data_IF_847681930283
#
_entry.id   IF_847681930283
#
_cell.length_a   1.000
_cell.length_b   1.000
_cell.length_c   1.000
_cell.angle_alpha   90.00
_cell.angle_beta   90.00
_cell.angle_gamma   90.00
#
_symmetry.space_group_name_H-M   'P 1'
#
loop_
_entity.id
_entity.type
_entity.pdbx_description
1 polymer ?
#
# COMPACT_ATOMS: atom_id res chain seq x y z
N UNK A 1 -8.61 36.14 12.35
CA UNK A 1 -7.18 35.03 11.68
C UNK A 1 -8.25 34.06 12.05
N UNK A 2 -8.80 33.93 11.13
CA UNK A 2 -9.31 32.17 10.87
C UNK A 2 -8.25 30.73 11.21
N UNK A 3 -8.34 30.19 12.20
CA UNK A 3 -7.53 29.30 11.80
C UNK A 3 -7.70 28.06 10.70
N UNK A 4 -7.57 27.73 9.58
CA UNK A 4 -7.36 27.66 8.48
C UNK A 4 -7.17 25.95 9.13
N UNK A 5 -8.39 25.01 9.07
CA UNK A 5 -7.87 23.43 10.06
C UNK A 5 -7.07 22.43 8.95
N UNK A 6 -6.17 22.87 10.27
CA UNK A 6 -5.23 21.70 10.01
C UNK A 6 -5.41 20.44 9.32
N UNK A 7 -5.95 20.37 8.57
CA UNK A 7 -6.84 19.01 8.17
C UNK A 7 -5.85 17.92 7.74
N UNK A 8 -4.53 18.04 8.57
CA UNK A 8 -3.44 17.24 8.33
C UNK A 8 -4.02 15.41 8.36
N UNK A 9 -4.13 15.51 6.96
CA UNK A 9 -4.27 13.80 6.46
C UNK A 9 -3.11 13.14 6.75
N UNK A 10 -2.52 12.70 7.53
CA UNK A 10 -0.95 12.38 8.13
C UNK A 10 -1.15 11.52 9.00
N UNK A 11 0.08 10.55 8.31
CA UNK A 11 0.21 9.09 9.11
C UNK A 11 0.96 9.13 10.41
N UNK A 12 0.29 8.61 11.58
CA UNK A 12 0.93 8.92 12.57
C UNK A 12 2.06 7.88 12.77
N UNK A 13 3.07 8.73 13.56
CA UNK A 13 4.29 7.93 13.80
C UNK A 13 4.06 6.91 15.30
N UNK A 14 2.88 7.48 15.98
CA UNK A 14 2.64 7.06 17.55
C UNK A 14 1.76 5.66 17.22
N UNK A 15 0.89 5.67 16.42
CA UNK A 15 -0.03 4.46 16.56
C UNK A 15 0.69 3.51 16.02
N UNK A 16 1.74 3.08 16.08
CA UNK A 16 2.24 1.36 16.14
C UNK A 16 2.84 1.65 14.48
N UNK A 17 2.39 2.25 13.20
CA UNK A 17 3.01 2.20 12.03
C UNK A 17 4.18 2.33 12.02
N UNK A 18 5.40 3.28 12.71
CA UNK A 18 6.47 3.40 12.35
C UNK A 18 7.37 1.79 12.92
N UNK A 19 6.80 1.11 13.96
CA UNK A 19 6.93 -0.23 14.12
C UNK A 19 6.86 -1.59 13.15
N UNK A 20 5.41 -1.27 12.78
CA UNK A 20 5.46 -2.08 11.83
C UNK A 20 5.63 -1.79 10.25
N UNK A 21 6.45 -0.29 10.46
CA UNK A 21 6.92 -0.61 9.23
C UNK A 21 8.59 -0.88 9.38
N UNK A 22 9.12 -0.84 10.81
CA UNK A 22 10.36 -1.31 11.07
C UNK A 22 10.53 -2.68 11.23
N UNK A 23 9.14 -3.71 11.25
CA UNK A 23 9.40 -4.74 11.65
C UNK A 23 9.08 -5.49 9.66
N UNK A 24 8.70 -4.94 9.04
CA UNK A 24 8.31 -5.16 7.34
C UNK A 24 9.56 -5.31 7.15
N UNK A 25 10.39 -4.24 7.28
CA UNK A 25 11.93 -4.05 6.71
C UNK A 25 12.66 -5.00 7.54
N UNK A 26 12.32 -5.75 8.49
CA UNK A 26 13.05 -6.73 8.84
C UNK A 26 14.13 -5.68 10.05
N UNK A 27 14.30 -4.37 10.17
CA UNK A 27 15.13 -3.33 11.02
C UNK A 27 14.53 -3.65 12.75
N UNK A 28 15.60 -3.47 13.29
CA UNK A 28 15.56 -2.72 14.78
C UNK A 28 15.76 -1.57 15.40
N UNK A 29 16.12 -1.44 14.64
CA UNK A 29 16.96 0.64 14.65
C UNK A 29 16.26 1.12 13.89
N UNK A 30 16.12 2.35 13.85
CA UNK A 30 15.33 3.22 13.63
C UNK A 30 16.62 3.80 12.45
N UNK A 31 17.70 4.18 13.09
CA UNK A 31 19.02 4.49 11.99
C UNK A 31 19.01 3.64 10.58
N UNK A 32 19.09 2.00 11.02
CA UNK A 32 19.11 0.75 9.81
C UNK A 32 17.58 1.26 8.70
N UNK A 33 16.68 1.77 9.32
CA UNK A 33 15.56 2.19 8.55
C UNK A 33 16.29 3.51 7.83
N UNK A 34 16.70 4.42 8.03
CA UNK A 34 17.33 5.48 7.28
C UNK A 34 18.53 5.32 6.28
N UNK A 35 19.30 4.18 6.45
CA UNK A 35 20.21 3.77 5.81
C UNK A 35 19.96 2.57 4.93
N UNK A 36 18.48 1.85 4.60
CA UNK A 36 17.99 1.48 3.72
C UNK A 36 16.92 2.42 3.03
N UNK A 37 16.30 3.24 3.70
CA UNK A 37 15.82 4.18 3.07
C UNK A 37 16.53 5.11 2.49
N UNK A 38 17.88 5.02 2.70
CA UNK A 38 19.02 6.04 2.08
C UNK A 38 18.70 7.69 2.02
N UNK A 39 18.35 7.92 3.18
CA UNK A 39 17.51 8.90 3.91
C UNK A 39 18.26 9.61 5.10
N UNK A 40 18.73 10.82 5.25
CA UNK A 40 19.24 11.29 6.65
C UNK A 40 18.72 10.78 7.91
N UNK A 41 19.54 10.23 8.93
CA UNK A 41 19.70 9.49 10.22
C UNK A 41 18.48 10.02 10.78
N UNK A 42 18.69 11.41 10.97
CA UNK A 42 17.43 12.29 12.32
C UNK A 42 16.37 12.45 11.25
N UNK A 43 15.59 11.94 10.27
CA UNK A 43 14.95 12.08 9.37
C UNK A 43 13.96 11.30 10.40
N UNK A 44 14.14 10.11 10.42
CA UNK A 44 13.29 9.27 11.30
C UNK A 44 12.81 10.00 12.81
N UNK A 45 14.04 9.63 12.87
CA UNK A 45 13.52 10.86 14.87
C UNK A 45 12.69 11.87 14.36
N UNK A 46 12.59 12.80 13.56
CA UNK A 46 12.14 13.97 13.12
C UNK A 46 10.86 13.40 13.26
N UNK A 47 10.47 12.54 11.97
CA UNK A 47 8.93 11.88 12.22
C UNK A 47 8.13 11.65 13.36
N UNK A 48 9.21 11.19 14.31
CA UNK A 48 9.01 10.27 15.53
C UNK A 48 8.13 11.72 16.45
N UNK A 49 9.17 12.89 16.51
CA UNK A 49 9.35 13.94 16.95
C UNK A 49 7.86 14.48 16.42
N UNK A 50 7.10 14.68 15.57
CA UNK A 50 5.99 15.74 14.47
C UNK A 50 5.19 14.39 14.57
N UNK A 51 5.31 13.42 15.03
CA UNK A 51 4.03 12.04 15.14
C UNK A 51 3.51 12.66 13.42
N UNK A 52 4.72 12.32 12.56
CA UNK A 52 4.06 12.38 11.08
C UNK A 52 5.11 12.02 10.08
N UNK A 53 4.76 10.21 9.53
CA UNK A 53 5.44 9.45 8.65
C UNK A 53 5.00 10.24 7.54
N UNK A 54 5.66 10.35 6.41
CA UNK A 54 5.57 11.27 4.90
C UNK A 54 4.95 9.41 4.10
N UNK A 55 3.63 9.83 3.57
CA UNK A 55 2.98 8.49 3.25
C UNK A 55 3.58 8.11 1.96
N UNK A 56 5.20 8.58 0.98
CA UNK A 56 5.74 8.14 0.20
C UNK A 56 6.56 7.13 0.75
N UNK A 57 6.95 6.93 2.24
CA UNK A 57 8.02 5.48 3.08
C UNK A 57 6.93 4.52 2.95
N UNK A 58 5.47 4.61 3.16
CA UNK A 58 4.17 3.61 3.33
C UNK A 58 4.74 3.34 1.77
N UNK A 59 4.11 3.58 0.86
CA UNK A 59 4.40 3.42 -0.40
C UNK A 59 5.24 2.57 -0.82
N UNK A 60 6.49 3.30 -0.74
CA UNK A 60 7.75 1.98 -1.08
C UNK A 60 8.00 1.32 0.41
N UNK A 61 7.56 1.03 1.25
CA UNK A 61 7.38 0.29 2.25
C UNK A 61 6.61 -1.24 1.95
N UNK A 62 5.45 -1.45 1.58
CA UNK A 62 4.64 -2.00 0.67
C UNK A 62 5.30 -2.62 -1.32
N UNK A 63 5.69 -1.62 -1.35
CA UNK A 63 6.45 -2.02 -2.46
C UNK A 63 7.73 -2.87 -2.89
N UNK A 64 8.43 -1.83 -1.67
CA UNK A 64 9.90 -3.04 -1.40
C UNK A 64 9.73 -4.07 -0.43
N UNK A 65 8.58 -4.39 -0.13
CA UNK A 65 8.36 -5.57 1.40
C UNK A 65 7.19 -6.48 1.10
N UNK A 66 6.52 -6.43 -0.19
CA UNK A 66 5.30 -7.10 0.20
C UNK A 66 4.07 -6.69 1.32
N UNK A 67 4.54 -6.00 2.18
CA UNK A 67 3.75 -5.81 3.21
C UNK A 67 2.65 -5.17 2.80
N UNK A 68 1.15 -5.42 3.31
CA UNK A 68 -0.49 -4.92 3.47
C UNK A 68 -0.27 -3.71 3.52
N UNK A 69 -0.76 -3.16 2.87
CA UNK A 69 -1.20 -1.08 3.26
C UNK A 69 -1.82 -1.11 4.38
N UNK A 70 -3.12 -2.15 4.81
CA UNK A 70 -4.13 -1.87 5.61
C UNK A 70 -3.26 -2.10 6.98
N UNK A 71 -2.98 -2.98 6.79
CA UNK A 71 -1.60 -3.67 8.15
C UNK A 71 -0.46 -2.58 8.44
N UNK A 72 0.26 -2.47 7.52
CA UNK A 72 1.09 -1.57 7.85
C UNK A 72 0.26 0.19 8.56
N UNK A 73 -0.96 0.97 7.78
CA UNK A 73 -1.41 2.21 8.18
C UNK A 73 -2.48 1.59 9.69
N UNK A 74 -3.40 0.90 9.48
CA UNK A 74 -4.12 0.59 10.61
C UNK A 74 -4.26 -0.65 11.69
N UNK A 75 -3.15 -1.14 11.08
CA UNK A 75 -2.83 -2.27 12.15
C UNK A 75 -3.58 -3.59 11.94
N UNK A 76 -4.86 -3.53 10.74
CA UNK A 76 -5.81 -4.77 10.85
C UNK A 76 -5.16 -5.75 9.79
N UNK A 77 -4.76 -7.13 10.07
CA UNK A 77 -4.33 -7.59 9.39
C UNK A 77 -5.04 -7.84 8.11
N UNK A 78 -5.49 -7.52 6.66
CA UNK A 78 -6.37 -8.05 5.47
C UNK A 78 -6.38 -9.61 5.88
N UNK A 79 -7.05 -10.45 5.22
CA UNK A 79 -6.71 -11.48 5.02
C UNK A 79 -6.12 -11.91 3.45
N UNK A 80 -5.34 -11.22 3.05
CA UNK A 80 -4.75 -11.48 1.92
C UNK A 80 -3.62 -12.13 1.60
N UNK A 81 -3.78 -13.19 1.12
CA UNK A 81 -2.62 -13.86 0.88
C UNK A 81 -2.33 -12.97 -0.77
N UNK A 82 -1.41 -12.32 -1.09
CA UNK A 82 -1.45 -11.40 -2.11
C UNK A 82 -0.28 -12.21 -2.34
N UNK A 83 0.50 -13.02 -3.70
CA UNK A 83 2.04 -13.32 -3.90
C UNK A 83 1.70 -11.73 -4.98
N UNK A 84 2.42 -10.60 -4.19
CA UNK A 84 3.18 -9.59 -4.43
C UNK A 84 4.47 -10.56 -5.42
N UNK A 85 4.02 -9.70 -6.97
CA UNK A 85 5.05 -10.13 -7.79
C UNK A 85 6.28 -8.84 -7.77
N UNK A 86 7.20 -9.65 -7.37
CA UNK A 86 8.29 -8.27 -6.08
C UNK A 86 8.76 -7.63 -7.25
N UNK A 87 8.40 -6.47 -7.27
CA UNK A 87 8.98 -5.24 -7.66
C UNK A 87 10.71 -5.36 -7.98
N UNK A 88 11.31 -5.39 -9.08
CA UNK A 88 12.67 -6.03 -9.35
C UNK A 88 13.01 -4.61 -8.72
N UNK A 89 12.93 -3.54 -8.65
CA UNK A 89 13.26 -2.42 -8.20
C UNK A 89 13.21 -2.66 -6.91
N UNK A 90 14.55 -2.45 -5.76
CA UNK A 90 14.00 -1.49 -4.30
C UNK A 90 14.89 -0.44 -3.72
N UNK A 91 14.76 -0.33 -2.50
CA UNK A 91 15.67 0.81 -1.86
C UNK A 91 15.41 2.19 -2.62
N UNK A 92 16.86 2.51 -2.92
CA UNK A 92 16.62 4.15 -3.54
C UNK A 92 15.96 4.64 -4.74
N UNK A 93 16.41 3.27 -5.70
CA UNK A 93 16.34 3.20 -6.81
C UNK A 93 14.73 3.31 -6.99
N UNK A 94 13.57 2.39 -6.34
CA UNK A 94 12.39 2.36 -5.99
C UNK A 94 11.60 3.77 -5.95
N UNK A 95 13.05 4.52 -4.80
CA UNK A 95 12.32 5.79 -4.02
C UNK A 95 12.14 6.65 -5.10
N UNK A 96 13.30 6.30 -5.82
CA UNK A 96 13.78 7.40 -7.16
C UNK A 96 12.53 7.39 -8.40
N UNK A 97 12.19 5.97 -8.40
CA UNK A 97 11.02 5.58 -9.64
C UNK A 97 9.78 6.22 -8.82
N UNK A 98 8.90 6.16 -7.69
CA UNK A 98 7.98 6.62 -7.04
C UNK A 98 8.04 7.90 -7.01
N UNK A 99 9.58 8.85 -6.85
CA UNK A 99 9.18 9.97 -6.66
C UNK A 99 9.22 10.74 -7.95
N UNK A 100 9.40 9.89 -9.36
CA UNK A 100 9.92 10.15 -10.76
C UNK A 100 8.15 10.19 -11.37
N UNK A 101 7.43 9.32 -10.78
CA UNK A 101 5.61 9.36 -11.20
C UNK A 101 4.65 10.44 -10.33
N UNK A 102 5.55 11.85 -9.72
CA UNK A 102 5.20 12.73 -9.34
C UNK A 102 3.90 13.96 -10.47
N UNK A 103 3.53 14.80 -9.92
CA UNK A 103 3.06 15.79 -10.41
C UNK A 103 1.75 15.38 -11.35
N UNK A 104 1.71 15.65 -12.49
CA UNK A 104 0.33 14.97 -13.43
C UNK A 104 0.10 13.74 -13.78
N UNK A 105 0.64 13.14 -13.16
CA UNK A 105 1.26 11.49 -14.15
C UNK A 105 0.37 10.90 -12.42
N UNK A 106 0.78 10.96 -11.07
CA UNK A 106 -0.16 10.48 -10.34
C UNK A 106 -1.44 10.91 -10.46
N UNK A 107 -1.63 12.09 -10.43
CA UNK A 107 -3.00 12.93 -10.18
C UNK A 107 -3.75 12.40 -11.15
N UNK A 108 -3.58 12.13 -12.68
CA UNK A 108 -4.40 11.55 -13.43
C UNK A 108 -4.66 10.00 -12.58
N UNK A 109 -3.81 9.28 -12.25
CA UNK A 109 -4.45 7.88 -11.50
C UNK A 109 -5.15 8.03 -10.52
N UNK A 110 -4.92 8.76 -9.58
CA UNK A 110 -5.94 9.33 -8.50
C UNK A 110 -7.00 9.37 -9.06
N UNK A 111 -7.68 10.24 -10.16
CA UNK A 111 -8.45 10.93 -10.68
C UNK A 111 -9.45 9.53 -11.50
N UNK A 112 -8.43 8.84 -11.76
CA UNK A 112 -8.87 7.39 -12.52
C UNK A 112 -9.51 6.43 -11.40
N UNK A 113 -8.84 6.43 -10.16
CA UNK A 113 -9.19 5.72 -9.53
C UNK A 113 -10.57 6.07 -8.91
N UNK A 114 -10.58 7.03 -8.38
CA UNK A 114 -12.15 7.88 -7.93
C UNK A 114 -13.08 7.83 -9.32
N UNK A 115 -12.56 7.87 -10.60
CA UNK A 115 -14.28 7.91 -11.72
C UNK A 115 -13.75 9.26 -11.52
N UNK A 116 -13.12 10.63 -11.28
CA UNK A 116 -13.14 11.73 -11.11
C UNK A 116 -13.44 12.18 -12.76
N UNK A 117 -13.81 13.23 -12.94
CA UNK A 117 -13.15 14.04 -14.54
C UNK A 117 -12.42 15.29 -14.13
N UNK A 118 -12.49 16.09 -12.73
CA UNK A 118 -12.05 17.04 -12.37
C UNK A 118 -11.38 17.26 -11.60
N UNK A 119 -10.31 18.14 -11.16
CA UNK A 119 -9.54 17.88 -10.16
C UNK A 119 -10.17 18.70 -8.91
N UNK A 120 -10.81 19.61 -9.01
CA UNK A 120 -11.91 19.70 -8.57
C UNK A 120 -12.83 18.85 -7.43
N UNK A 121 -13.00 18.14 -7.79
CA UNK A 121 -13.61 16.73 -7.31
C UNK A 121 -13.41 15.90 -5.88
N UNK A 122 -11.89 16.02 -6.44
CA UNK A 122 -10.83 15.37 -5.69
C UNK A 122 -10.84 16.46 -4.47
N UNK A 123 -10.36 17.82 -4.68
CA UNK A 123 -9.88 18.83 -3.53
C UNK A 123 -11.19 19.32 -3.31
N UNK A 124 -12.52 18.76 -3.39
CA UNK A 124 -14.03 18.58 -2.86
C UNK A 124 -13.94 17.50 -1.50
N UNK A 125 -13.48 16.60 -2.45
CA UNK A 125 -13.41 15.13 -1.22
C UNK A 125 -12.60 15.69 0.13
N UNK A 126 -11.07 15.96 -0.42
CA UNK A 126 -10.38 15.74 0.25
C UNK A 126 -9.92 16.80 1.81
N UNK A 127 -10.86 17.71 0.80
CA UNK A 127 -10.70 19.23 1.74
C UNK A 127 -9.63 20.17 1.16
N UNK A 128 -8.94 19.71 0.14
CA UNK A 128 -7.89 20.19 -0.36
C UNK A 128 -8.10 21.67 -1.47
N UNK A 129 -7.34 22.44 -1.44
CA UNK A 129 -7.56 23.33 -2.07
C UNK A 129 -6.82 23.17 -3.54
N UNK A 130 -7.86 23.84 -4.56
CA UNK A 130 -7.34 23.28 -6.01
C UNK A 130 -5.93 24.41 -6.59
N UNK A 131 -5.49 25.02 -5.20
CA UNK A 131 -3.48 25.66 -5.76
C UNK A 131 -2.89 24.76 -5.42
N UNK A 132 -3.00 23.97 -4.37
CA UNK A 132 -2.30 23.03 -3.41
C UNK A 132 -2.64 21.95 -5.04
N UNK A 133 -2.94 21.46 -5.15
CA UNK A 133 -3.03 20.28 -6.35
C UNK A 133 -2.53 20.87 -7.57
N UNK A 134 -2.53 22.13 -8.05
CA UNK A 134 -2.20 23.02 -9.06
C UNK A 134 -0.51 23.04 -8.53
N UNK A 135 0.04 22.75 -7.56
CA UNK A 135 1.41 23.36 -7.34
C UNK A 135 2.18 21.84 -7.01
N UNK A 136 0.98 20.43 -7.00
CA UNK A 136 1.62 19.34 -7.38
C UNK A 136 2.05 19.28 -8.64
N UNK A 137 1.58 19.26 -9.54
CA UNK A 137 1.72 19.24 -10.97
C UNK A 137 2.91 20.12 -11.78
N UNK A 138 2.62 20.98 -10.60
CA UNK A 138 3.91 22.36 -11.34
C UNK A 138 5.31 21.81 -10.87
N UNK A 139 5.26 21.18 -9.51
CA UNK A 139 6.79 20.96 -8.92
C UNK A 139 6.80 19.38 -9.01
N UNK A 140 6.13 18.85 -9.88
CA UNK A 140 6.24 17.27 -10.21
C UNK A 140 6.24 16.46 -8.99
N UNK A 141 5.48 17.00 -7.74
CA UNK A 141 5.16 16.44 -6.23
C UNK A 141 4.44 15.35 -6.24
N UNK A 142 4.97 14.32 -5.59
CA UNK A 142 3.81 13.13 -5.28
C UNK A 142 3.36 13.11 -4.24
N UNK A 143 2.12 13.43 -4.03
CA UNK A 143 1.37 13.00 -2.85
C UNK A 143 1.20 11.83 -2.22
N UNK A 144 1.96 11.32 -1.47
CA UNK A 144 2.30 9.96 -0.95
C UNK A 144 0.96 9.77 -0.18
N UNK A 145 0.28 10.22 0.72
CA UNK A 145 -0.45 10.66 1.98
C UNK A 145 -1.93 10.24 1.22
N UNK A 146 -1.77 11.03 0.07
CA UNK A 146 -3.51 10.92 -0.83
C UNK A 146 -3.06 9.64 -1.40
N UNK A 147 -2.16 9.09 -1.88
CA UNK A 147 -2.09 7.67 -2.95
C UNK A 147 -2.22 7.07 -1.93
N UNK A 148 -1.86 6.76 -0.75
CA UNK A 148 -2.20 5.93 0.04
C UNK A 148 -3.65 5.62 0.99
N UNK A 149 -4.42 6.96 1.29
CA UNK A 149 -5.70 7.05 1.48
C UNK A 149 -6.45 6.76 0.16
N UNK A 150 -6.17 7.51 -1.27
CA UNK A 150 -6.48 6.75 -2.32
C UNK A 150 -6.49 4.88 -2.67
N UNK A 151 -5.92 4.29 -2.27
CA UNK A 151 -5.77 3.07 -2.36
C UNK A 151 -6.87 2.23 -1.22
N UNK A 152 -6.60 2.83 0.03
CA UNK A 152 -7.44 2.26 1.31
C UNK A 152 -8.75 2.67 0.88
N UNK A 153 -9.22 3.66 0.37
CA UNK A 153 -10.44 4.16 -0.03
C UNK A 153 -11.08 3.51 -0.69
N UNK A 154 -10.52 2.75 -2.31
CA UNK A 154 -10.87 2.66 -3.28
C UNK A 154 -10.55 1.11 -3.32
N UNK A 155 -9.85 0.48 -3.19
CA UNK A 155 -9.18 -0.89 -2.58
C UNK A 155 -8.41 -0.99 -4.32
N UNK A 156 -7.76 0.14 -4.95
CA UNK A 156 -6.86 0.24 -6.23
C UNK A 156 -5.67 -0.08 -6.13
N UNK A 157 -5.25 -0.71 -6.71
CA UNK A 157 -3.25 -1.19 -6.60
C UNK A 157 -2.68 0.00 -6.04
N UNK A 158 -1.60 -0.08 -5.42
CA UNK A 158 -0.67 0.63 -4.59
C UNK A 158 0.47 1.19 -5.84
N UNK A 159 0.76 0.06 -6.42
CA UNK A 159 1.41 -0.17 -7.13
C UNK A 159 1.08 0.43 -8.40
N UNK A 160 -0.24 0.18 -8.73
CA UNK A 160 -0.51 1.14 -10.38
C UNK A 160 -0.32 2.52 -9.71
N UNK A 161 -1.01 2.69 -8.63
CA UNK A 161 -1.04 4.42 -8.13
C UNK A 161 -0.05 5.24 -7.75
N UNK A 162 1.27 4.65 -7.49
CA UNK A 162 2.27 5.09 -7.33
C UNK A 162 3.55 4.97 -8.77
N UNK A 163 3.49 3.93 -9.60
CA UNK A 163 3.88 3.49 -10.71
C UNK A 163 3.48 3.72 -12.08
N UNK A 164 2.11 3.49 -12.20
CA UNK A 164 1.39 3.16 -13.52
C UNK A 164 1.97 2.25 -13.73
N UNK A 165 2.38 1.12 -13.22
CA UNK A 165 2.88 -0.08 -13.79
C UNK A 165 1.30 -1.10 -13.47
N UNK A 166 1.00 -2.82 -13.41
CA UNK A 166 0.59 -3.40 -13.12
C UNK A 166 -0.94 -2.99 -13.53
N UNK A 167 -2.08 -3.65 -13.08
CA UNK A 167 -3.31 -3.89 -13.33
C UNK A 167 -3.81 -2.81 -11.93
N UNK A 168 -4.70 -1.87 -12.36
CA UNK A 168 -5.58 -0.70 -11.17
C UNK A 168 -6.34 -1.53 -10.47
N UNK A 169 -6.97 -2.46 -11.30
CA UNK A 169 -7.50 -3.34 -9.79
C UNK A 169 -7.22 -4.71 -10.05
N UNK A 170 -7.11 -5.51 -8.58
CA UNK A 170 -6.52 -7.17 -8.88
C UNK A 170 -7.92 -7.55 -9.72
N UNK A 171 -7.89 -8.76 -10.79
CA UNK A 171 -8.90 -9.19 -11.21
C UNK A 171 -9.07 -10.36 -10.13
N UNK A 172 -9.62 -10.20 -9.25
CA UNK A 172 -10.24 -10.90 -8.35
C UNK A 172 -11.45 -12.61 -8.67
N UNK A 173 -11.15 -12.19 -10.38
CA UNK A 173 -12.09 -13.68 -11.24
C UNK A 173 -10.66 -14.02 -11.64
N UNK A 174 -10.89 -15.62 -11.09
CA UNK A 174 -10.38 -16.25 -12.13
C UNK A 174 -9.23 -17.32 -10.75
N UNK A 175 -8.80 -17.03 -9.60
CA UNK A 175 -8.16 -17.93 -8.32
C UNK A 175 -9.24 -18.82 -7.51
N UNK A 176 -10.25 -19.11 -7.23
CA UNK A 176 -11.19 -19.70 -6.63
C UNK A 176 -11.20 -21.06 -7.13
N UNK A 177 -10.43 -21.07 -8.38
CA UNK A 177 -10.58 -22.14 -9.40
C UNK A 177 -9.60 -23.55 -9.20
N UNK A 178 -9.10 -23.14 -8.94
CA UNK A 178 -7.13 -24.05 -8.62
C UNK A 178 -6.77 -24.31 -7.42
N UNK A 179 -7.59 -23.79 -6.17
CA UNK A 179 -6.70 -23.73 -4.43
C UNK A 179 -6.66 -25.54 -4.36
N UNK A 180 -5.91 -25.94 -4.50
CA UNK A 180 -5.83 -27.43 -4.06
C UNK A 180 -5.07 -27.52 -3.19
N UNK A 181 -5.07 -28.40 -1.83
CA UNK A 181 -3.91 -28.79 -0.44
C UNK A 181 -4.01 -30.09 -0.89
N UNK A 182 -2.83 -30.71 -0.78
CA UNK A 182 -2.35 -31.98 -1.50
C UNK A 182 -2.67 -32.94 0.12
N UNK A 183 -3.29 -33.34 0.32
CA UNK A 183 -4.18 -34.41 0.92
C UNK A 183 -3.28 -35.51 1.31
N UNK A 184 -2.46 -35.95 2.52
CA UNK A 184 -1.81 -37.02 2.52
C UNK A 184 -2.21 -37.96 3.82
N UNK A 185 -2.46 -39.38 3.52
CA UNK A 185 -3.05 -40.63 5.28
C UNK A 185 -1.69 -40.99 5.54
N UNK A 186 -1.63 -41.28 6.56
CA UNK A 186 -0.73 -41.48 7.71
C UNK A 186 -1.54 -43.42 7.78
N UNK A 187 -0.54 -44.54 7.06
CA UNK A 187 -0.56 -45.83 7.19
C UNK A 187 0.44 -46.71 6.95
N UNK A 188 0.75 -47.40 8.47
CA UNK A 188 1.33 -48.31 8.53
C UNK A 188 3.08 -47.37 9.01
N UNK A 189 3.03 -46.59 9.37
CA UNK A 189 4.03 -45.47 9.79
C UNK A 189 4.41 -44.76 8.32
N UNK A 190 3.91 -44.93 7.34
CA UNK A 190 4.57 -43.77 6.01
C UNK A 190 3.22 -43.42 5.57
N UNK A 191 3.58 -42.16 5.18
CA UNK A 191 2.91 -41.01 4.62
C UNK A 191 2.64 -41.65 2.99
N UNK A 192 1.06 -41.58 2.57
CA UNK A 192 0.67 -41.57 1.40
C UNK A 192 0.20 -41.16 0.72
N UNK A 193 0.23 -40.81 -0.59
CA UNK A 193 -0.84 -39.71 -0.92
C UNK A 193 -2.24 -39.79 -0.86
N UNK A 194 -3.14 -39.25 -0.49
CA UNK A 194 -4.58 -39.34 -0.74
C UNK A 194 -5.19 -38.16 -1.38
N UNK A 195 -4.70 -37.59 -2.52
CA UNK A 195 -5.60 -36.87 -3.36
C UNK A 195 -5.42 -35.04 -2.84
N UNK A 196 -6.34 -34.58 -2.77
CA UNK A 196 -6.29 -32.98 -2.91
C UNK A 196 -7.82 -32.51 -2.31
N UNK A 197 -7.39 -31.60 -0.70
CA UNK A 197 -8.50 -31.08 -0.99
C UNK A 197 -8.83 -29.67 -1.46
N UNK A 198 -10.20 -29.49 -2.30
CA UNK A 198 -10.28 -28.49 -2.81
C UNK A 198 -11.19 -27.46 -1.32
N UNK A 199 -11.16 -26.32 -1.66
CA UNK A 199 -12.11 -25.15 -1.10
C UNK A 199 -13.49 -25.41 -1.40
N UNK A 200 -14.57 -25.37 -0.27
CA UNK A 200 -15.66 -25.88 -1.01
C UNK A 200 -16.53 -24.23 -1.47
N UNK A 201 -16.71 -24.50 -2.97
CA UNK A 201 -17.26 -23.11 -3.59
C UNK A 201 -18.63 -23.04 -2.78
N UNK A 202 -18.77 -21.80 -2.48
CA UNK A 202 -19.67 -21.05 -2.27
C UNK A 202 -21.41 -21.23 -2.91
N UNK A 203 -21.07 -21.63 -4.18
CA UNK A 203 -22.55 -22.03 -4.34
C UNK A 203 -23.08 -23.69 -4.21
N UNK A 204 -22.29 -24.06 -3.70
CA UNK A 204 -23.11 -25.87 -3.25
C UNK A 204 -24.35 -25.57 -2.01
N UNK A 205 -25.07 -25.21 -2.91
CA UNK A 205 -26.63 -25.30 -1.71
C UNK A 205 -26.33 -26.63 -1.26
N UNK A 206 -26.47 -26.75 -0.42
CA UNK A 206 -26.78 -28.44 0.59
C UNK A 206 -28.08 -28.39 0.76
N UNK A 207 -28.05 -29.42 -0.13
CA UNK A 207 -29.91 -30.77 -0.53
C UNK A 207 -29.25 -31.63 0.88
N UNK A 208 -29.85 -31.49 2.27
CA UNK A 208 -30.55 -31.92 2.84
C UNK A 208 -31.61 -32.45 2.75
#
# INVERSE_FOLDING_TARGET
MSSELDVQWRIGASDGVLERLMSAYGVKMQKDLADLLGIAKHSVSGWVQRDAIPGNIIVRCCLDTGADINWLVTGELANANLEYDSSKLKGKALYDEIMGNGGKTVLRRILDAYGFNMQKELGDLLGISSGTISTWVRRDFFPGDVVVTCALDTGVSLEWLATGKGQMRDSKETLATELSIKKSRLESGALKDAGYWHPRSLNDSAKY
#
